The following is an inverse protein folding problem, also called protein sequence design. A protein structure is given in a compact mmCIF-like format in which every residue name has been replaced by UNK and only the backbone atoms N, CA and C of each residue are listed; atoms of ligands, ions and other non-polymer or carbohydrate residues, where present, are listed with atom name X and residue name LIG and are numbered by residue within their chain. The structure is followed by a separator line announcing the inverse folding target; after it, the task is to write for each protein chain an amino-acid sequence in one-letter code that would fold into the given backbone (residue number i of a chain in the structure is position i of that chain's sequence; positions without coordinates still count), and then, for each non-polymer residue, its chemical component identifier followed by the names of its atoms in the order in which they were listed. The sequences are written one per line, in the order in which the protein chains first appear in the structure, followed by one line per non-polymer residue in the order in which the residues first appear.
data_IF_426363662546
#
_entry.id   IF_426363662546
#
_cell.length_a   1.000
_cell.length_b   1.000
_cell.length_c   1.000
_cell.angle_alpha   90.00
_cell.angle_beta   90.00
_cell.angle_gamma   90.00
#
_symmetry.space_group_name_H-M   'P 1'
#
loop_
_entity.id
_entity.type
_entity.pdbx_description
1 polymer ?
#
# COMPACT_ATOMS: atom_id res chain seq x y z
N UNK A 1 20.19 -19.28 9.05
CA UNK A 1 19.13 -19.86 7.86
C UNK A 1 18.66 -18.36 7.55
N UNK A 2 18.55 -17.38 8.59
CA UNK A 2 18.47 -15.62 8.44
C UNK A 2 19.31 -15.15 7.26
N UNK A 3 20.58 -15.88 7.53
CA UNK A 3 21.80 -15.21 6.50
C UNK A 3 21.02 -15.16 5.54
N UNK A 4 20.44 -16.95 4.37
CA UNK A 4 20.33 -16.70 3.27
C UNK A 4 19.45 -16.01 2.69
N UNK A 5 18.69 -15.10 3.10
CA UNK A 5 17.55 -14.28 2.82
C UNK A 5 17.77 -13.25 2.75
N UNK A 6 18.50 -12.63 4.24
CA UNK A 6 19.25 -11.13 4.13
C UNK A 6 19.87 -11.32 2.92
N UNK A 7 21.32 -12.26 2.63
CA UNK A 7 21.80 -12.32 1.33
C UNK A 7 21.07 -12.41 -0.24
N UNK A 8 19.73 -12.44 0.17
CA UNK A 8 18.61 -12.15 -0.94
C UNK A 8 18.39 -10.82 -1.60
N UNK A 9 18.18 -10.38 -0.04
CA UNK A 9 17.90 -8.60 -0.21
C UNK A 9 19.38 -8.10 -0.39
N UNK A 10 20.07 -8.18 0.32
CA UNK A 10 21.48 -7.77 0.16
C UNK A 10 21.97 -8.07 -1.32
N UNK A 11 22.00 -9.40 -2.13
CA UNK A 11 22.55 -9.37 -3.61
C UNK A 11 21.24 -8.62 -4.27
N UNK A 12 20.05 -8.52 -4.32
CA UNK A 12 19.02 -7.35 -4.73
C UNK A 12 19.79 -6.00 -4.91
N UNK A 13 19.82 -5.70 -3.69
CA UNK A 13 20.17 -4.44 -3.62
C UNK A 13 21.94 -4.21 -3.78
N UNK A 14 22.38 -5.08 -3.85
CA UNK A 14 23.57 -5.18 -4.76
C UNK A 14 23.58 -4.82 -5.84
N UNK A 15 22.89 -6.25 -6.38
CA UNK A 15 22.99 -6.11 -8.06
C UNK A 15 22.07 -5.05 -8.83
N UNK A 16 21.43 -4.15 -8.05
CA UNK A 16 21.30 -3.11 -8.45
C UNK A 16 21.73 -1.62 -7.85
N UNK A 17 22.84 -1.82 -7.31
CA UNK A 17 23.65 -0.81 -6.84
C UNK A 17 22.34 0.40 -6.04
N UNK A 18 21.31 -0.18 -5.18
CA UNK A 18 21.03 0.39 -4.18
C UNK A 18 21.71 0.59 -3.09
N UNK A 19 22.86 -0.18 -2.81
CA UNK A 19 23.73 -0.10 -1.56
C UNK A 19 24.68 1.36 -1.46
N UNK A 20 24.88 1.53 -2.73
CA UNK A 20 26.27 2.86 -2.79
C UNK A 20 25.61 4.28 -2.30
N UNK A 21 24.45 4.58 -2.22
CA UNK A 21 23.63 5.57 -2.36
C UNK A 21 23.66 5.14 -0.49
N UNK A 22 23.76 4.46 0.28
CA UNK A 22 23.84 4.05 1.74
C UNK A 22 25.00 4.27 2.36
N UNK A 23 26.19 4.08 1.96
CA UNK A 23 27.48 4.30 2.14
C UNK A 23 28.16 4.96 1.60
N UNK A 24 27.51 6.33 0.95
CA UNK A 24 28.58 7.82 1.00
C UNK A 24 28.55 8.19 2.75
N UNK A 25 29.86 8.68 2.52
CA UNK A 25 30.37 9.51 4.05
C UNK A 25 28.77 10.44 3.82
N UNK A 26 28.07 10.71 4.65
CA UNK A 26 27.08 11.94 4.88
C UNK A 26 28.65 13.08 5.31
N UNK A 27 28.64 13.83 4.26
CA UNK A 27 29.52 14.86 4.00
C UNK A 27 29.44 16.28 5.23
N UNK A 28 28.29 15.70 6.43
CA UNK A 28 27.92 16.86 7.52
C UNK A 28 27.56 15.97 8.78
N UNK A 29 28.31 15.51 9.06
CA UNK A 29 28.21 14.78 10.78
C UNK A 29 29.17 16.07 11.40
N UNK A 30 28.77 17.18 12.22
CA UNK A 30 29.09 17.81 12.85
C UNK A 30 27.71 17.87 14.08
N UNK A 31 27.28 16.60 14.49
CA UNK A 31 27.07 16.56 15.40
C UNK A 31 26.94 14.89 16.39
N UNK A 32 27.94 14.83 17.00
CA UNK A 32 27.62 13.36 17.45
C UNK A 32 26.95 13.52 19.27
N UNK A 33 25.74 13.41 18.78
CA UNK A 33 24.33 13.40 19.91
C UNK A 33 23.74 11.95 19.66
N UNK A 34 23.62 11.03 20.36
CA UNK A 34 22.65 10.22 20.47
C UNK A 34 21.96 9.00 18.82
N UNK A 35 22.21 8.21 18.86
CA UNK A 35 21.46 6.94 18.18
C UNK A 35 20.43 6.78 18.64
N UNK A 36 19.45 7.72 19.54
CA UNK A 36 18.01 7.87 19.11
C UNK A 36 17.30 8.70 17.89
N UNK A 37 17.38 7.90 17.16
CA UNK A 37 16.94 7.82 15.92
C UNK A 37 15.49 6.99 16.16
N UNK A 38 14.59 6.99 17.34
CA UNK A 38 13.69 6.16 17.60
C UNK A 38 12.91 6.04 16.07
N UNK A 39 12.71 4.98 15.87
CA UNK A 39 12.40 4.23 14.82
C UNK A 39 10.97 5.34 14.76
N UNK A 40 10.28 6.20 13.43
CA UNK A 40 9.43 7.17 13.32
C UNK A 40 8.33 6.08 13.13
N UNK A 41 7.78 5.08 14.35
CA UNK A 41 6.33 4.48 14.14
C UNK A 41 5.41 5.36 14.34
N UNK A 42 4.86 5.46 12.80
CA UNK A 42 3.92 6.08 12.67
C UNK A 42 2.88 5.93 13.68
N UNK A 43 2.40 6.25 14.77
CA UNK A 43 1.20 5.85 15.81
C UNK A 43 0.14 6.18 14.77
N UNK A 44 -0.62 5.63 14.65
CA UNK A 44 -2.06 5.91 14.11
C UNK A 44 -2.54 6.31 14.93
N UNK A 45 -2.71 8.12 15.07
CA UNK A 45 -3.43 8.78 16.07
C UNK A 45 -4.72 8.17 16.01
N UNK A 46 -4.88 7.37 16.99
CA UNK A 46 -6.40 7.50 17.93
C UNK A 46 -6.86 8.51 18.12
N UNK A 47 -7.53 8.92 16.99
CA UNK A 47 -8.31 10.07 17.20
C UNK A 47 -10.30 9.67 17.71
N UNK A 48 -10.13 10.00 18.71
CA UNK A 48 -11.21 10.47 19.24
C UNK A 48 -13.39 9.62 19.07
N UNK A 49 -12.54 8.53 18.15
CA UNK A 49 -13.89 7.88 18.17
C UNK A 49 -13.20 5.81 17.61
N UNK A 50 -14.06 5.64 18.14
CA UNK A 50 -13.07 3.54 18.35
C UNK A 50 -13.43 3.31 17.26
N UNK A 51 -12.45 3.89 15.70
CA UNK A 51 -12.95 2.89 14.36
C UNK A 51 -12.28 2.23 14.21
N UNK A 52 -12.97 1.20 14.23
CA UNK A 52 -11.93 -0.27 14.07
C UNK A 52 -11.94 -0.57 12.65
N UNK A 53 -10.72 -1.43 11.96
CA UNK A 53 -10.99 -1.54 11.30
C UNK A 53 -12.33 -2.41 10.61
N UNK A 54 -12.35 -2.51 9.25
CA UNK A 54 -13.37 -3.23 8.78
C UNK A 54 -12.53 -4.05 7.99
N UNK A 55 -12.12 -5.32 8.67
CA UNK A 55 -11.26 -6.68 8.30
C UNK A 55 -11.78 -7.55 6.81
N UNK A 56 -13.01 -7.24 6.70
CA UNK A 56 -13.59 -8.14 5.40
C UNK A 56 -13.30 -6.94 4.19
N UNK A 57 -13.65 -5.62 4.18
CA UNK A 57 -13.71 -4.71 3.43
C UNK A 57 -11.61 -4.56 3.13
N UNK A 58 -11.19 -4.82 3.93
CA UNK A 58 -9.48 -4.75 4.19
C UNK A 58 -9.10 -5.67 3.35
N UNK A 59 -9.27 -7.07 3.21
CA UNK A 59 -9.13 -8.30 2.84
C UNK A 59 -9.47 -8.20 1.61
N UNK A 60 -11.01 -7.71 0.83
CA UNK A 60 -11.16 -8.18 -0.28
C UNK A 60 -10.33 -6.86 -0.75
N UNK A 61 -9.65 -5.89 0.05
CA UNK A 61 -9.45 -4.73 -0.95
C UNK A 61 -7.75 -5.06 -1.62
N UNK A 62 -7.32 -6.09 -0.60
CA UNK A 62 -5.56 -6.24 -0.93
C UNK A 62 -5.73 -7.76 -2.22
N UNK A 63 -7.03 -8.59 -1.69
CA UNK A 63 -7.08 -9.20 -3.10
C UNK A 63 -7.10 -8.80 -4.02
N UNK A 64 -8.08 -7.75 -4.11
CA UNK A 64 -8.01 -6.77 -5.45
C UNK A 64 -7.26 -6.63 -5.96
N UNK A 65 -5.86 -5.69 -5.35
CA UNK A 65 -5.04 -5.70 -5.56
C UNK A 65 -4.10 -6.38 -5.77
N UNK A 66 -4.14 -7.97 -5.72
CA UNK A 66 -3.61 -8.67 -6.26
C UNK A 66 -4.08 -9.45 -7.85
N UNK A 67 -5.50 -9.27 -8.08
CA UNK A 67 -6.10 -9.36 -9.06
C UNK A 67 -5.99 -8.13 -10.42
N UNK A 68 -5.88 -6.84 -9.93
CA UNK A 68 -5.40 -5.92 -10.33
C UNK A 68 -3.83 -5.89 -11.01
N UNK A 69 -2.98 -6.04 -10.16
CA UNK A 69 -1.45 -6.65 -10.09
C UNK A 69 -1.23 -7.30 -11.35
N UNK A 70 -1.39 -8.33 -10.97
CA UNK A 70 -1.95 -9.47 -11.84
C UNK A 70 -2.20 -9.35 -13.54
N UNK A 71 -3.27 -8.56 -13.69
CA UNK A 71 -4.19 -8.18 -14.95
C UNK A 71 -3.21 -7.17 -15.77
N UNK A 72 -2.30 -6.06 -14.78
CA UNK A 72 -1.61 -4.99 -14.86
C UNK A 72 -0.09 -5.89 -15.84
N UNK A 73 0.13 -6.48 -15.41
CA UNK A 73 1.03 -7.20 -15.97
C UNK A 73 1.04 -8.05 -17.24
N UNK A 74 0.07 -8.69 -17.35
CA UNK A 74 -0.79 -9.54 -18.81
C UNK A 74 -0.77 -8.34 -19.61
N UNK A 75 -1.33 -7.32 -19.34
CA UNK A 75 -1.53 -6.24 -20.45
C UNK A 75 0.03 -5.70 -20.95
N UNK A 76 0.95 -5.59 -20.32
CA UNK A 76 2.62 -5.45 -20.96
C UNK A 76 3.21 -6.67 -21.70
N UNK A 77 1.93 -7.73 -21.75
CA UNK A 77 2.79 -9.42 -22.12
C UNK A 77 3.85 -9.87 -21.33
N UNK A 78 3.83 -9.22 -20.08
CA UNK A 78 4.50 -10.24 -19.04
C UNK A 78 3.72 -11.22 -18.17
N UNK A 79 3.65 -12.38 -19.23
CA UNK A 79 3.12 -13.43 -18.51
C UNK A 79 3.68 -14.54 -17.67
N UNK A 80 4.86 -14.25 -17.48
CA UNK A 80 6.24 -15.40 -16.66
C UNK A 80 4.99 -15.97 -15.40
N UNK A 81 4.23 -14.96 -14.50
CA UNK A 81 4.39 -15.41 -13.09
C UNK A 81 2.48 -15.74 -13.24
N UNK A 82 2.49 -17.02 -12.50
CA UNK A 82 1.13 -16.85 -11.67
C UNK A 82 0.61 -16.47 -10.87
N UNK A 83 -0.79 -16.76 -10.43
CA UNK A 83 -1.66 -16.25 -9.06
C UNK A 83 -0.75 -17.22 -7.94
N UNK A 84 -0.70 -18.63 -8.75
CA UNK A 84 -0.37 -19.40 -7.57
C UNK A 84 1.79 -19.02 -6.79
N UNK A 85 2.19 -18.77 -7.76
CA UNK A 85 3.13 -17.87 -7.50
C UNK A 85 3.50 -16.63 -6.46
N UNK A 86 2.47 -16.30 -7.22
CA UNK A 86 2.35 -14.63 -6.16
C UNK A 86 2.10 -15.11 -5.23
N UNK A 87 0.90 -15.88 -5.00
CA UNK A 87 0.55 -15.79 -3.87
C UNK A 87 1.34 -16.43 -2.39
N UNK A 88 2.43 -18.22 -3.52
CA UNK A 88 3.49 -18.47 -2.62
C UNK A 88 4.33 -17.33 -2.43
N UNK A 89 5.13 -16.45 -3.11
CA UNK A 89 5.91 -15.63 -2.87
C UNK A 89 5.50 -14.77 -2.02
N UNK A 90 4.20 -14.01 -1.49
CA UNK A 90 3.69 -13.41 -0.52
C UNK A 90 3.78 -14.35 0.91
N UNK A 91 3.09 -14.93 1.09
CA UNK A 91 3.66 -16.25 2.21
C UNK A 91 4.87 -16.42 2.56
N UNK A 92 5.80 -16.60 1.38
CA UNK A 92 7.46 -16.57 1.86
C UNK A 92 7.54 -15.54 2.17
N UNK A 93 7.55 -14.47 1.99
CA UNK A 93 7.45 -13.30 2.60
C UNK A 93 6.96 -13.00 3.90
N UNK A 94 5.70 -13.07 3.69
CA UNK A 94 4.98 -12.94 5.43
C UNK A 94 5.63 -13.46 6.70
N UNK A 95 6.23 -14.75 5.83
CA UNK A 95 6.88 -15.56 6.82
C UNK A 95 8.67 -15.10 7.42
N UNK A 96 9.27 -14.64 6.11
CA UNK A 96 10.85 -14.47 6.50
C UNK A 96 10.39 -12.99 7.27
N UNK A 97 9.47 -12.11 7.05
CA UNK A 97 9.67 -10.68 7.43
C UNK A 97 9.04 -10.52 9.05
N UNK A 98 9.93 -10.55 9.84
CA UNK A 98 9.76 -9.71 11.20
C UNK A 98 9.05 -8.61 11.23
N UNK A 99 8.09 -8.90 11.90
CA UNK A 99 6.69 -7.78 12.11
C UNK A 99 7.12 -6.74 12.89
N UNK A 100 8.20 -6.17 12.29
CA UNK A 100 9.05 -4.66 13.35
C UNK A 100 8.45 -3.81 13.33
N UNK A 101 7.29 -3.47 12.62
CA UNK A 101 6.37 -2.33 12.77
C UNK A 101 5.52 -2.31 13.88
N UNK A 102 5.37 -3.84 14.75
CA UNK A 102 4.55 -3.79 15.81
C UNK A 102 4.99 -3.09 16.82
N UNK A 103 4.42 -2.69 17.52
CA UNK A 103 4.85 -2.40 18.97
C UNK A 103 5.71 -3.16 19.58
N UNK A 104 7.04 -3.02 20.52
CA UNK A 104 7.19 -3.93 21.21
C UNK A 104 6.71 -4.32 22.67
N UNK A 105 5.59 -4.45 22.63
CA UNK A 105 4.79 -4.59 23.90
C UNK A 105 3.86 -5.89 23.44
N UNK A 106 3.57 -6.37 25.23
CA UNK A 106 3.71 -7.79 24.93
C UNK A 106 2.44 -8.21 24.50
N UNK A 107 1.17 -7.25 24.29
CA UNK A 107 -0.36 -7.17 23.57
C UNK A 107 0.30 -8.12 22.12
N UNK A 108 -1.15 -8.71 22.15
CA UNK A 108 -1.08 -9.26 20.76
C UNK A 108 -0.98 -7.94 19.93
N UNK A 109 -0.76 -8.41 18.51
CA UNK A 109 -0.86 -7.32 17.36
C UNK A 109 -2.25 -6.66 17.09
N UNK A 110 -2.56 -5.71 16.89
CA UNK A 110 -3.96 -5.08 16.76
C UNK A 110 -4.51 -5.54 14.86
N UNK A 111 -5.51 -5.62 14.81
CA UNK A 111 -5.68 -5.94 13.41
C UNK A 111 -5.55 -4.91 12.18
N UNK A 112 -5.13 -3.46 12.84
CA UNK A 112 -4.47 -2.75 11.80
C UNK A 112 -3.19 -2.68 11.50
N UNK A 113 -1.96 -3.33 12.91
CA UNK A 113 -1.37 -3.49 12.27
C UNK A 113 -0.45 -4.68 11.79
N UNK A 114 -1.96 -5.61 11.43
CA UNK A 114 -1.71 -6.55 10.51
C UNK A 114 -1.99 -6.64 9.35
N UNK A 115 -2.94 -5.77 8.83
CA UNK A 115 -3.29 -5.07 7.88
C UNK A 115 -2.54 -4.31 7.16
N UNK A 116 -1.49 -3.46 7.79
CA UNK A 116 -0.87 -2.80 7.52
C UNK A 116 0.57 -3.17 7.04
N UNK A 117 0.65 -4.52 8.12
CA UNK A 117 1.81 -5.83 7.30
C UNK A 117 1.61 -6.26 6.62
N UNK A 118 0.53 -6.82 6.15
CA UNK A 118 0.00 -7.27 5.08
C UNK A 118 0.57 -6.28 3.69
N UNK A 119 -0.14 -5.17 3.72
CA UNK A 119 0.32 -3.82 2.58
C UNK A 119 1.68 -3.87 2.45
N UNK A 120 2.62 -3.80 3.25
CA UNK A 120 4.03 -4.01 3.07
C UNK A 120 4.87 -5.19 2.50
N UNK A 121 4.12 -6.61 2.82
CA UNK A 121 4.58 -7.65 2.20
C UNK A 121 4.29 -7.67 0.51
N UNK A 122 2.86 -7.05 0.95
CA UNK A 122 2.44 -7.29 -0.97
C UNK A 122 3.06 -6.09 -1.64
N UNK A 123 3.46 -4.74 -1.50
CA UNK A 123 3.89 -3.67 -1.84
C UNK A 123 5.57 -4.47 -2.17
N UNK A 124 6.15 -5.07 -1.05
CA UNK A 124 7.66 -5.55 -1.51
C UNK A 124 7.46 -7.08 -2.51
N UNK A 125 6.79 -7.45 -2.75
CA UNK A 125 6.78 -8.65 -3.58
C UNK A 125 6.17 -8.41 -4.74
N UNK A 126 5.46 -6.91 -5.24
CA UNK A 126 5.28 -6.73 -6.14
C UNK A 126 6.53 -5.37 -6.54
N UNK A 127 6.57 -4.52 -5.87
CA UNK A 127 8.00 -4.21 -6.75
C UNK A 127 9.06 -5.38 -6.75
N UNK A 128 9.52 -6.17 -6.15
CA UNK A 128 10.35 -7.17 -6.41
C UNK A 128 10.34 -7.98 -7.69
N UNK A 129 9.08 -7.94 -8.31
CA UNK A 129 8.33 -8.70 -9.43
C UNK A 129 8.12 -7.23 -10.55
N UNK A 130 7.98 -6.60 -10.35
CA UNK A 130 7.80 -5.27 -11.76
C UNK A 130 9.48 -4.89 -11.74
N UNK A 131 10.94 -5.02 -10.65
CA UNK A 131 12.25 -4.69 -11.49
C UNK A 131 12.95 -6.32 -11.90
N UNK A 132 12.38 -7.39 -11.11
CA UNK A 132 13.12 -8.61 -12.07
C UNK A 132 12.27 -8.72 -13.35
N UNK A 133 10.79 -8.47 -13.52
CA UNK A 133 10.79 -8.56 -14.93
C UNK A 133 10.11 -7.48 -16.07
N UNK A 134 11.40 -6.85 -15.29
CA UNK A 134 11.63 -5.16 -16.64
C UNK A 134 10.56 -4.43 -16.86
N UNK A 135 9.40 -4.63 -15.68
CA UNK A 135 7.80 -3.68 -16.15
C UNK A 135 8.09 -2.10 -16.46
N UNK A 136 7.57 -1.81 -17.63
CA UNK A 136 7.58 -0.63 -17.92
C UNK A 136 6.58 0.51 -16.66
N UNK A 137 7.34 0.72 -15.49
CA UNK A 137 6.45 1.10 -14.63
C UNK A 137 5.91 2.13 -14.66
N UNK A 138 5.92 3.31 -15.18
CA UNK A 138 5.41 4.65 -15.76
C UNK A 138 3.49 4.01 -16.19
N UNK A 139 3.59 3.01 -17.31
CA UNK A 139 1.87 2.65 -17.79
C UNK A 139 1.21 1.99 -16.62
N UNK A 140 2.43 0.46 -16.48
CA UNK A 140 1.90 -0.08 -14.94
C UNK A 140 0.78 0.79 -13.90
N UNK A 141 1.67 1.69 -13.27
CA UNK A 141 1.41 2.93 -12.44
C UNK A 141 -0.31 3.28 -12.79
N UNK A 142 -0.06 3.81 -13.84
CA UNK A 142 -1.34 4.25 -14.60
C UNK A 142 -2.26 3.63 -14.39
N UNK A 143 -2.29 2.54 -15.23
CA UNK A 143 -3.80 1.21 -14.92
C UNK A 143 -3.77 0.90 -13.80
N UNK A 144 -3.18 0.45 -12.89
CA UNK A 144 -2.77 0.03 -11.46
C UNK A 144 -3.76 0.58 -11.17
N UNK A 145 -2.99 2.15 -10.76
CA UNK A 145 -4.17 3.22 -10.00
C UNK A 145 -5.53 3.34 -10.28
N UNK A 146 -5.63 3.41 -11.71
CA UNK A 146 -7.01 3.95 -12.54
C UNK A 146 -7.88 2.41 -11.64
N UNK A 147 -7.11 1.67 -12.17
CA UNK A 147 -8.18 0.26 -12.14
C UNK A 147 -8.37 0.16 -10.11
N UNK A 148 -7.58 0.01 -9.62
CA UNK A 148 -7.62 0.10 -7.99
C UNK A 148 -8.53 1.12 -7.79
N UNK A 149 -8.48 2.80 -8.13
CA UNK A 149 -9.57 3.59 -7.90
C UNK A 149 -10.70 3.41 -7.80
N UNK A 150 -10.54 3.05 -9.39
CA UNK A 150 -12.58 2.76 -9.79
C UNK A 150 -13.23 1.28 -8.97
N UNK A 151 -12.31 0.53 -8.39
CA UNK A 151 -12.82 -0.68 -7.11
C UNK A 151 -13.20 0.20 -6.29
N UNK A 152 -12.32 1.18 -5.64
CA UNK A 152 -12.82 2.29 -4.14
C UNK A 152 -14.06 2.80 -4.43
N UNK A 153 -14.23 3.51 -5.31
CA UNK A 153 -14.84 4.38 -5.81
C UNK A 153 -16.36 3.15 -6.41
N UNK A 154 -16.52 2.37 -6.78
CA UNK A 154 -17.71 1.14 -7.06
C UNK A 154 -17.92 0.66 -5.32
N UNK A 155 -16.84 0.54 -4.55
CA UNK A 155 -17.68 0.22 -3.40
C UNK A 155 -17.82 1.36 -2.44
N UNK A 156 -17.60 2.57 -2.36
CA UNK A 156 -18.27 3.61 -2.33
C UNK A 156 -19.81 3.96 -2.65
N UNK A 157 -19.89 3.86 -3.88
CA UNK A 157 -21.04 4.15 -4.66
C UNK A 157 -22.00 2.55 -4.34
N UNK A 158 -21.95 1.78 -3.69
CA UNK A 158 -22.78 0.57 -3.18
C UNK A 158 -23.27 1.14 -1.97
N UNK A 159 -22.37 1.90 -0.97
CA UNK A 159 -22.67 1.96 0.36
C UNK A 159 -23.10 3.61 0.51
N UNK A 160 -23.10 4.22 -0.48
CA UNK A 160 -23.64 5.60 -0.69
C UNK A 160 -23.86 5.86 -2.04
N UNK A 161 -25.25 5.43 -2.51
CA UNK A 161 -25.77 5.62 -3.98
C UNK A 161 -26.44 6.82 -3.78
N UNK A 162 -26.54 7.91 -3.35
CA UNK A 162 -27.08 9.48 -3.21
C UNK A 162 -26.04 9.83 -3.84
N UNK A 163 -24.18 9.78 -4.01
CA UNK A 163 -23.54 10.11 -4.78
C UNK A 163 -24.20 10.18 -6.12
N UNK A 164 -24.48 9.28 -6.94
CA UNK A 164 -25.03 9.51 -8.40
C UNK A 164 -26.16 9.95 -8.57
N UNK A 165 -27.30 10.51 -7.59
CA UNK A 165 -27.70 11.19 -7.77
C UNK A 165 -27.67 12.93 -8.12
N UNK A 166 -26.72 13.33 -7.66
CA UNK A 166 -25.99 14.80 -8.17
C UNK A 166 -25.34 15.09 -9.51
N UNK A 167 -24.62 13.62 -10.06
CA UNK A 167 -23.94 14.03 -11.09
C UNK A 167 -24.62 14.28 -12.59
N UNK A 168 -26.15 13.89 -12.49
CA UNK A 168 -27.17 13.54 -13.79
C UNK A 168 -27.59 15.32 -14.28
N UNK A 169 -27.41 16.28 -13.38
CA UNK A 169 -27.77 17.76 -13.96
C UNK A 169 -26.71 18.38 -14.27
N UNK A 170 -25.86 17.89 -14.72
CA UNK A 170 -24.37 19.21 -14.59
C UNK A 170 -24.06 19.81 -15.55
N UNK A 171 -24.23 21.14 -15.90
CA UNK A 171 -23.90 22.02 -16.96
C UNK A 171 -23.06 22.77 -17.33
N UNK A 172 -22.30 23.23 -16.12
CA UNK A 172 -20.59 23.99 -15.85
C UNK A 172 -20.15 23.23 -15.19
N UNK A 173 -18.21 23.63 -15.74
CA UNK A 173 -17.22 23.08 -15.29
C UNK A 173 -17.01 23.57 -13.55
N UNK A 174 -17.53 24.46 -12.76
CA UNK A 174 -17.49 24.66 -11.50
C UNK A 174 -18.49 23.52 -10.52
N UNK A 175 -19.58 23.39 -11.06
CA UNK A 175 -20.12 22.13 -10.83
C UNK A 175 -19.74 20.87 -10.44
N UNK A 176 -19.07 20.86 -11.63
CA UNK A 176 -18.28 19.46 -11.77
C UNK A 176 -17.25 19.22 -10.87
N UNK A 177 -16.12 20.30 -10.60
CA UNK A 177 -15.30 20.65 -9.84
C UNK A 177 -15.46 20.11 -8.26
N UNK A 178 -16.94 21.13 -7.86
CA UNK A 178 -17.85 20.93 -6.89
C UNK A 178 -17.66 19.94 -6.14
N UNK A 179 -18.80 18.90 -7.34
CA UNK A 179 -19.30 18.12 -7.22
C UNK A 179 -18.16 16.68 -6.93
N UNK A 180 -17.07 16.30 -8.18
CA UNK A 180 -15.77 16.09 -7.59
C UNK A 180 -14.98 16.00 -6.13
N UNK A 181 -15.01 17.45 -6.08
CA UNK A 181 -14.63 17.35 -4.20
C UNK A 181 -15.30 16.65 -3.30
N UNK A 182 -16.41 16.57 -3.39
CA UNK A 182 -17.45 16.43 -2.68
C UNK A 182 -17.47 14.84 -2.55
N UNK A 183 -17.18 13.97 -3.65
CA UNK A 183 -17.47 12.61 -4.25
C UNK A 183 -15.80 12.06 -3.36
N UNK A 184 -14.95 12.98 -3.33
CA UNK A 184 -13.59 12.75 -2.97
C UNK A 184 -13.77 12.93 -1.89
N UNK A 185 -14.03 13.79 -0.81
CA UNK A 185 -14.22 13.45 0.50
C UNK A 185 -15.02 12.64 0.91
N UNK A 186 -16.29 12.25 0.34
CA UNK A 186 -16.80 10.87 0.55
C UNK A 186 -16.37 9.78 0.55
N UNK A 187 -15.53 9.60 -0.24
CA UNK A 187 -15.07 8.18 -0.47
C UNK A 187 -13.79 8.63 1.04
N UNK A 188 -12.88 9.42 1.08
CA UNK A 188 -12.13 9.84 2.35
C UNK A 188 -12.84 9.22 3.29
N UNK A 189 -13.94 9.58 3.50
CA UNK A 189 -14.74 9.93 5.27
C UNK A 189 -15.48 8.07 5.11
N UNK A 190 -15.42 7.30 3.95
CA UNK A 190 -15.95 6.01 4.10
C UNK A 190 -14.41 5.37 4.47
N UNK A 191 -13.42 5.54 3.74
CA UNK A 191 -12.34 5.04 3.85
C UNK A 191 -11.75 5.08 5.33
N UNK A 192 -12.22 6.17 5.47
CA UNK A 192 -11.71 6.70 7.67
C UNK A 192 -12.43 5.72 8.43
N UNK A 193 -13.96 5.93 7.90
CA UNK A 193 -14.98 5.08 8.72
C UNK A 193 -14.59 3.36 8.93
N UNK A 194 -14.10 2.85 7.42
CA UNK A 194 -13.67 1.84 7.63
C UNK A 194 -12.37 1.55 8.24
N UNK A 195 -11.66 2.43 8.45
CA UNK A 195 -10.39 2.19 9.45
C UNK A 195 -9.03 1.83 8.29
N UNK A 196 -9.17 2.41 7.44
CA UNK A 196 -8.06 1.82 6.20
C UNK A 196 -7.30 3.34 6.18
N UNK A 197 -7.83 4.69 6.44
CA UNK A 197 -6.70 5.68 6.82
C UNK A 197 -7.30 6.62 7.78
N UNK A 198 -6.18 7.00 8.95
CA UNK A 198 -6.40 8.15 9.99
C UNK A 198 -6.78 8.99 9.65
N UNK A 199 -6.47 9.65 8.64
CA UNK A 199 -6.79 11.07 8.41
C UNK A 199 -6.53 11.71 6.85
N UNK A 200 -7.80 12.71 6.49
CA UNK A 200 -7.68 13.30 5.18
C UNK A 200 -7.66 14.28 5.41
N UNK A 201 -6.77 15.14 5.43
CA UNK A 201 -6.58 16.89 5.34
C UNK A 201 -5.88 17.63 4.12
#
# INVERSE_FOLDING_TARGET
VIDKLDSKWERFSDDFGLGDKRNQPKRNVIDAGGNERSKKVVQSQSNDGNIVLDEVFADNLLKRCDETFMACLKTQNIATISAESLLRQINDTTNLLRKSFFKASSSPANAQEEFNFNCYVHFRVYNEILVKEEVFFPSFKNDFEATVGKLILKSTLKEQPSLLQDLASETTLNERLTNALVASDTVATLLQNKGLIDTWE
#
